data_IF_762790989864
#
_entry.id   IF_762790989864
#
_cell.length_a   1.000
_cell.length_b   1.000
_cell.length_c   1.000
_cell.angle_alpha   90.00
_cell.angle_beta   90.00
_cell.angle_gamma   90.00
#
_symmetry.space_group_name_H-M   'P 1'
#
loop_
_entity.id
_entity.type
_entity.pdbx_description
1 polymer ?
#
# COMPACT_ATOMS: atom_id res chain seq x y z
N UNK A 1 3.11 -12.30 -15.42
CA UNK A 1 3.25 -11.31 -16.18
C UNK A 1 3.99 -10.37 -15.52
N UNK A 2 4.68 -9.35 -16.07
CA UNK A 2 5.30 -8.66 -15.40
C UNK A 2 5.34 -7.25 -16.08
N UNK A 3 4.52 -5.91 -15.24
CA UNK A 3 4.54 -4.44 -16.00
C UNK A 3 5.31 -3.89 -15.58
N UNK A 4 6.51 -3.62 -16.27
CA UNK A 4 7.50 -2.86 -15.88
C UNK A 4 7.48 -1.25 -16.37
N UNK A 5 6.94 -0.95 -17.83
CA UNK A 5 5.95 0.22 -17.80
C UNK A 5 4.16 0.53 -17.40
N UNK A 6 4.10 1.18 -16.34
CA UNK A 6 2.51 0.93 -15.87
C UNK A 6 1.72 2.04 -17.23
N UNK A 7 2.60 3.10 -17.73
CA UNK A 7 1.69 4.31 -18.64
C UNK A 7 0.73 3.71 -20.01
N UNK A 8 1.49 2.07 -20.24
CA UNK A 8 0.11 1.43 -21.14
C UNK A 8 -0.95 0.67 -20.30
N UNK A 9 -0.53 0.52 -18.94
CA UNK A 9 -1.72 -0.03 -18.57
C UNK A 9 -2.80 0.62 -17.94
N UNK A 10 -2.46 2.17 -18.51
CA UNK A 10 -3.28 3.49 -17.54
C UNK A 10 -5.02 3.10 -17.55
N UNK A 11 -5.97 3.43 -16.31
CA UNK A 11 -7.32 3.26 -16.54
C UNK A 11 -7.54 1.56 -16.65
N UNK A 12 -6.58 0.89 -16.69
CA UNK A 12 -7.18 -0.40 -16.83
C UNK A 12 -6.69 -1.15 -15.20
N UNK A 13 -7.56 -2.38 -14.89
CA UNK A 13 -7.79 -3.26 -13.57
C UNK A 13 -7.02 -4.39 -13.83
N UNK A 14 -6.85 -4.57 -12.97
CA UNK A 14 -5.98 -6.23 -12.54
C UNK A 14 -6.28 -6.85 -11.09
N UNK A 15 -7.00 -7.92 -11.20
CA UNK A 15 -7.55 -8.52 -10.07
C UNK A 15 -6.27 -9.54 -9.76
N UNK A 16 -6.36 -9.85 -8.15
CA UNK A 16 -5.69 -10.80 -7.79
C UNK A 16 -4.27 -10.46 -7.87
N UNK A 17 -3.86 -8.89 -7.31
CA UNK A 17 -2.60 -8.48 -7.26
C UNK A 17 -2.31 -8.43 -5.76
N UNK A 18 -1.53 -8.93 -5.74
CA UNK A 18 -0.77 -9.21 -4.23
C UNK A 18 0.40 -7.70 -4.08
N UNK A 19 -0.07 -7.16 -2.40
CA UNK A 19 -0.07 -6.17 -1.89
C UNK A 19 1.07 -6.44 -1.07
N UNK A 20 1.61 -6.12 -0.22
CA UNK A 20 2.60 -6.03 0.90
C UNK A 20 2.74 -4.46 1.89
N UNK A 21 2.10 -4.48 3.35
CA UNK A 21 2.67 -3.81 4.31
C UNK A 21 3.78 -3.16 4.47
N UNK A 22 4.72 -1.96 4.21
CA UNK A 22 6.14 -1.94 3.97
C UNK A 22 6.39 -0.31 5.07
N UNK A 23 7.26 0.11 5.13
CA UNK A 23 7.73 1.11 5.49
C UNK A 23 8.50 2.22 4.20
N UNK A 24 8.41 3.76 4.28
CA UNK A 24 9.06 3.82 3.54
C UNK A 24 10.22 4.38 3.88
N UNK A 25 11.87 4.51 3.63
CA UNK A 25 12.73 5.26 4.42
C UNK A 25 12.67 6.81 4.42
N UNK A 26 12.91 7.27 5.81
CA UNK A 26 12.59 8.83 6.12
C UNK A 26 11.01 8.93 6.54
N UNK A 27 9.81 8.18 6.11
CA UNK A 27 8.53 8.08 5.85
C UNK A 27 8.03 7.34 7.31
N UNK A 28 7.47 7.71 8.09
CA UNK A 28 7.03 6.92 9.90
C UNK A 28 5.70 6.52 9.00
N UNK A 29 5.19 6.91 8.20
CA UNK A 29 3.59 6.91 8.21
C UNK A 29 3.83 5.22 7.46
N UNK A 30 2.93 3.53 7.56
CA UNK A 30 2.82 2.79 7.10
C UNK A 30 2.63 2.61 5.51
N UNK A 31 3.01 1.96 4.77
CA UNK A 31 3.40 2.16 3.14
C UNK A 31 2.37 0.84 2.46
N UNK A 32 1.62 0.72 1.26
CA UNK A 32 1.78 -0.59 0.70
C UNK A 32 2.48 -0.41 -0.87
N UNK A 33 2.90 -1.73 -0.75
CA UNK A 33 4.26 -1.70 -2.29
C UNK A 33 3.53 -3.05 -3.20
N UNK A 34 3.74 -3.02 -4.31
CA UNK A 34 3.34 -4.47 -5.28
C UNK A 34 4.31 -5.52 -5.25
N UNK A 35 4.07 -6.52 -4.64
CA UNK A 35 5.27 -7.82 -4.89
C UNK A 35 5.12 -8.49 -5.91
N UNK A 36 3.95 -8.58 -6.51
CA UNK A 36 3.99 -9.58 -8.03
C UNK A 36 3.86 -9.03 -9.36
N UNK A 37 2.83 -7.85 -9.62
CA UNK A 37 2.51 -7.93 -10.81
C UNK A 37 3.31 -6.49 -11.20
N UNK A 38 3.23 -5.71 -10.50
CA UNK A 38 3.75 -4.01 -10.78
C UNK A 38 5.52 -3.90 -9.96
N UNK A 39 6.01 -2.84 -10.08
CA UNK A 39 6.81 -2.33 -9.67
C UNK A 39 6.78 -2.33 -8.15
N UNK A 40 7.96 -2.67 -7.26
CA UNK A 40 7.66 -2.23 -5.68
C UNK A 40 7.59 -0.48 -5.29
N UNK A 41 8.15 -0.01 -6.72
CA UNK A 41 8.97 1.48 -6.00
C UNK A 41 7.05 2.18 -6.58
N UNK A 42 5.93 1.90 -7.50
CA UNK A 42 4.65 2.27 -7.79
C UNK A 42 4.11 2.56 -6.38
N UNK A 43 3.64 3.87 -6.40
CA UNK A 43 2.75 4.25 -5.29
C UNK A 43 1.82 3.35 -5.01
N UNK A 44 1.35 2.94 -4.09
CA UNK A 44 0.04 2.70 -3.85
C UNK A 44 -0.88 3.33 -3.23
N UNK A 45 -2.31 3.78 -3.51
CA UNK A 45 -2.70 4.58 -2.88
C UNK A 45 -4.20 3.09 -1.80
N UNK A 46 -3.75 3.07 -0.44
CA UNK A 46 -4.33 2.04 0.25
C UNK A 46 -5.12 2.32 1.36
N UNK A 47 -5.94 1.82 1.83
CA UNK A 47 -7.37 2.16 3.04
C UNK A 47 -5.97 2.44 4.60
N UNK A 48 -6.30 3.57 4.74
CA UNK A 48 -5.67 3.62 5.92
C UNK A 48 -5.54 2.96 6.80
N UNK A 49 -7.05 2.65 7.56
CA UNK A 49 -7.42 1.73 8.39
C UNK A 49 -6.72 0.76 8.28
N UNK A 50 -6.75 -0.26 7.30
CA UNK A 50 -5.98 -1.51 6.95
C UNK A 50 -4.84 -1.90 6.89
N UNK A 51 -3.86 -0.54 6.83
CA UNK A 51 -2.27 -0.75 7.02
C UNK A 51 -2.10 -0.28 8.16
N UNK A 52 -3.27 0.33 9.00
CA UNK A 52 -2.94 0.55 10.69
C UNK A 52 -3.14 -0.77 11.28
N UNK A 53 -4.31 -1.89 10.80
CA UNK A 53 -4.98 -2.85 11.57
C UNK A 53 -4.04 -3.69 11.38
N UNK A 54 -2.25 -3.85 10.70
CA UNK A 54 -2.22 -5.40 10.61
C UNK A 54 -0.73 -4.94 10.67
N UNK A 55 0.39 -5.97 11.15
CA UNK A 55 1.59 -5.52 11.18
C UNK A 55 2.66 -5.07 9.85
N UNK A 56 3.69 -4.44 9.89
CA UNK A 56 4.04 -4.43 8.37
C UNK A 56 4.22 -6.00 8.36
N UNK A 57 4.84 -6.54 6.87
CA UNK A 57 4.94 -7.73 6.08
C UNK A 57 3.70 -7.98 5.91
N UNK A 58 2.17 -7.92 6.66
CA UNK A 58 1.38 -8.22 5.68
C UNK A 58 0.81 -8.20 4.83
N UNK A 59 0.30 -9.39 3.99
CA UNK A 59 0.46 -9.35 2.47
C UNK A 59 -1.42 -9.24 1.85
N UNK A 60 -1.99 -9.10 1.30
CA UNK A 60 -3.64 -8.79 0.94
C UNK A 60 -3.36 -9.03 -0.58
N UNK A 61 -4.34 -9.89 -0.99
CA UNK A 61 -4.73 -9.38 -2.46
C UNK A 61 -5.65 -8.41 -2.71
N UNK A 62 -5.95 -7.92 -3.62
CA UNK A 62 -6.77 -6.66 -4.24
C UNK A 62 -7.32 -6.67 -5.97
N UNK A 63 -8.25 -6.51 -5.99
CA UNK A 63 -7.94 -5.98 -7.63
C UNK A 63 -7.39 -4.02 -7.39
N UNK A 64 -6.60 -4.12 -8.62
CA UNK A 64 -5.97 -2.56 -8.66
C UNK A 64 -6.04 -2.07 -10.10
N UNK A 65 -6.48 -0.65 -9.87
CA UNK A 65 -6.79 -0.06 -10.98
C UNK A 65 -5.06 0.77 -11.03
N UNK A 66 -4.50 1.07 -12.49
CA UNK A 66 -3.48 1.81 -12.59
C UNK A 66 -4.19 3.37 -12.95
N UNK A 67 -3.59 3.93 -11.89
CA UNK A 67 -4.01 5.82 -12.49
C UNK A 67 -2.74 6.53 -12.40
N UNK A 68 -3.13 7.89 -13.09
CA UNK A 68 -2.13 8.58 -13.12
C UNK A 68 -2.99 10.09 -12.94
N UNK A 69 -2.32 11.05 -11.81
CA UNK A 69 -3.01 12.41 -11.54
C UNK A 69 -3.40 12.98 -12.63
N UNK A 70 -4.29 13.86 -13.25
CA UNK A 70 -4.05 14.80 -13.92
C UNK A 70 -4.23 16.37 -13.85
N UNK A 71 -4.02 17.11 -14.02
CA UNK A 71 -4.29 18.71 -13.77
C UNK A 71 -4.51 19.52 -14.87
N UNK A 72 -5.75 20.21 -15.14
CA UNK A 72 -5.87 20.87 -16.61
C UNK A 72 -5.87 19.93 -17.82
N UNK A 73 -6.26 18.51 -17.88
CA UNK A 73 -6.14 17.31 -18.49
C UNK A 73 -4.67 16.78 -18.89
N UNK A 74 -3.64 17.33 -18.28
CA UNK A 74 -2.64 16.83 -18.48
C UNK A 74 -1.91 15.96 -17.61
N UNK A 75 -0.85 14.78 -17.85
CA UNK A 75 -0.38 14.14 -16.90
C UNK A 75 0.28 14.92 -15.46
N UNK A 76 -0.07 14.55 -14.21
CA UNK A 76 0.88 15.18 -13.09
C UNK A 76 1.47 14.01 -12.24
N UNK A 77 2.47 13.84 -12.79
CA UNK A 77 3.38 13.34 -11.78
C UNK A 77 3.11 11.68 -12.63
N UNK A 78 3.65 10.46 -12.25
CA UNK A 78 4.11 9.57 -12.14
C UNK A 78 2.88 8.27 -12.05
N UNK A 79 2.57 7.25 -12.91
CA UNK A 79 1.45 6.35 -12.70
C UNK A 79 1.23 6.13 -11.11
N UNK A 80 0.33 5.86 -10.43
CA UNK A 80 0.53 4.97 -9.32
C UNK A 80 -1.13 3.77 -9.54
N UNK A 81 -0.67 3.08 -7.81
CA UNK A 81 -1.96 2.26 -8.36
C UNK A 81 -2.94 2.53 -7.64
N UNK A 82 -4.27 2.27 -7.33
CA UNK A 82 -5.35 2.55 -6.51
C UNK A 82 -5.86 0.90 -6.19
N UNK A 83 -6.33 0.66 -4.91
CA UNK A 83 -6.44 -0.95 -4.75
C UNK A 83 -7.69 -0.85 -4.08
N UNK A 84 -8.83 -1.81 -5.08
CA UNK A 84 -10.10 -1.96 -4.44
C UNK A 84 -10.18 -3.89 -4.03
N UNK A 85 -11.60 -3.55 -3.73
CA UNK A 85 -11.48 -5.59 -3.34
C UNK A 85 -10.39 -6.18 -2.70
N UNK A 86 -10.07 -5.57 -1.85
CA UNK A 86 -9.29 -5.83 -0.67
C UNK A 86 -9.22 -6.79 0.64
N UNK A 87 -8.66 -8.11 -0.01
CA UNK A 87 -8.56 -9.46 0.98
C UNK A 87 -7.40 -9.56 1.53
N UNK A 88 -7.12 -9.83 2.81
CA UNK A 88 -5.98 -10.03 3.71
C UNK A 88 -5.64 -11.74 2.98
N UNK A 89 -4.10 -11.96 3.22
CA UNK A 89 -3.52 -13.05 2.74
C UNK A 89 -3.21 -13.51 4.31
N UNK A 90 -4.70 -14.68 5.31
CA UNK A 90 -4.22 -14.86 6.03
C UNK A 90 -2.80 -15.34 7.16
N UNK A 91 -2.13 -16.14 5.99
CA UNK A 91 -1.05 -16.92 6.26
C UNK A 91 0.35 -16.20 5.97
N UNK A 92 -0.34 -14.82 5.79
CA UNK A 92 0.69 -13.77 5.51
C UNK A 92 1.45 -12.78 6.68
N UNK A 93 -0.18 -12.95 7.29
CA UNK A 93 0.12 -11.93 8.85
C UNK A 93 0.54 -12.38 9.49
N UNK A 94 2.04 -11.98 9.92
CA UNK A 94 3.10 -12.20 11.71
C UNK A 94 2.57 -12.77 12.47
N UNK A 95 3.13 -13.68 13.16
CA UNK A 95 2.40 -13.52 14.61
C UNK A 95 3.07 -12.73 15.66
N UNK A 96 4.27 -12.14 15.36
CA UNK A 96 4.64 -10.92 16.01
C UNK A 96 5.45 -9.76 15.07
N UNK A 97 4.84 -8.89 15.26
CA UNK A 97 4.97 -7.79 13.97
C UNK A 97 5.08 -6.89 14.81
N UNK A 98 5.39 -5.25 13.82
CA UNK A 98 5.13 -4.07 14.15
C UNK A 98 4.09 -3.30 13.94
N UNK A 99 3.17 -2.95 14.40
CA UNK A 99 2.01 -2.44 14.61
C UNK A 99 2.04 -0.55 14.46
N UNK A 100 1.50 -0.16 13.18
CA UNK A 100 1.69 1.73 13.06
C UNK A 100 0.76 1.90 14.09
N UNK A 101 0.67 3.00 14.58
CA UNK A 101 -0.09 3.88 15.60
C UNK A 101 0.41 5.20 15.40
N UNK A 102 -0.67 6.02 14.90
CA UNK A 102 -0.72 7.10 15.02
C UNK A 102 0.01 8.07 15.92
N UNK A 103 1.00 8.78 15.96
CA UNK A 103 1.72 9.67 17.47
C UNK A 103 0.54 10.37 17.70
N UNK A 104 -0.20 10.14 19.09
CA UNK A 104 -0.86 11.45 20.05
C UNK A 104 -0.17 12.63 19.64
N UNK A 105 -1.12 13.57 19.73
CA UNK A 105 -0.64 15.32 19.03
C UNK A 105 -0.59 15.43 17.96
N UNK A 106 -0.01 14.61 16.80
CA UNK A 106 0.27 14.59 15.49
C UNK A 106 -0.69 15.42 15.22
N UNK A 107 -0.46 16.69 14.87
CA UNK A 107 -1.15 18.03 13.98
C UNK A 107 -2.17 17.38 12.41
N UNK A 108 -1.24 16.58 12.02
CA UNK A 108 -1.21 16.68 10.51
C UNK A 108 -2.04 14.68 10.60
N UNK A 109 -2.11 14.23 12.02
CA UNK A 109 -2.25 12.78 11.66
C UNK A 109 -1.13 11.74 11.20
N UNK A 110 -0.74 12.46 9.88
CA UNK A 110 0.71 11.60 9.55
C UNK A 110 1.73 11.06 10.29
N UNK A 111 1.96 11.57 10.96
CA UNK A 111 3.01 11.12 11.91
C UNK A 111 2.75 9.58 12.40
N UNK A 112 3.55 8.77 12.75
CA UNK A 112 3.56 7.21 13.49
C UNK A 112 4.37 6.75 14.41
N UNK A 113 4.53 6.28 15.26
CA UNK A 113 5.18 5.30 16.16
C UNK A 113 4.88 3.98 15.74
N UNK A 114 5.33 2.88 16.01
CA UNK A 114 5.70 1.65 15.93
C UNK A 114 5.86 0.97 17.10
N UNK A 115 5.12 0.03 17.70
CA UNK A 115 4.89 -0.98 18.52
C UNK A 115 4.96 -2.33 18.05
N UNK A 116 5.68 -3.50 18.86
CA UNK A 116 5.52 -4.54 18.40
C UNK A 116 4.30 -5.34 19.32
N UNK A 117 3.25 -6.46 18.40
CA UNK A 117 2.68 -6.95 19.07
C UNK A 117 3.26 -8.71 19.00
N UNK A 118 2.32 -9.28 19.83
CA UNK A 118 2.08 -10.60 19.17
C UNK A 118 0.49 -11.25 19.58
N UNK A 119 0.31 -11.81 18.54
CA UNK A 119 -0.78 -12.58 18.12
C UNK A 119 -1.10 -13.54 19.56
N UNK A 120 -2.21 -13.06 20.45
CA UNK A 120 -2.16 -13.93 21.68
C UNK A 120 -3.33 -15.27 21.42
#
# INVERSE_FOLDING_TARGET
MKIDDPSYALGQFFGGVELETCTDPGVSRPRVKAVTVFPPTMRVEFPRNLREMFPLGTRFKATVKVCQKTVDGEPNGPPYLKAYDISVIAASVPDEGLMAKVRKGSISGLSYEYHWVTKR
#
